data_IF_450652862072
#
_entry.id   IF_450652862072
#
_cell.length_a   1.000
_cell.length_b   1.000
_cell.length_c   1.000
_cell.angle_alpha   90.00
_cell.angle_beta   90.00
_cell.angle_gamma   90.00
#
_symmetry.space_group_name_H-M   'P 1'
#
loop_
_entity.id
_entity.type
_entity.pdbx_description
1 polymer ?
#
# COMPACT_ATOMS: atom_id res chain seq x y z
N UNK A 1 -6.00 4.97 45.20
CA UNK A 1 -4.12 4.74 44.49
C UNK A 1 -4.12 4.43 43.01
N UNK A 2 -4.77 2.60 43.20
CA UNK A 2 -4.34 2.57 41.47
C UNK A 2 -4.73 3.13 40.56
N UNK A 3 -6.18 4.20 40.80
CA UNK A 3 -6.85 4.92 39.73
C UNK A 3 -5.97 5.15 38.60
N UNK A 4 -5.10 5.97 38.90
CA UNK A 4 -4.15 6.87 38.16
C UNK A 4 -3.63 6.15 37.31
N UNK A 5 -2.61 4.71 37.14
CA UNK A 5 -1.98 3.80 36.49
C UNK A 5 -2.83 3.35 36.10
N UNK A 6 -3.98 3.06 36.40
CA UNK A 6 -5.28 2.52 34.91
C UNK A 6 -5.95 3.36 34.27
N UNK A 7 -5.77 4.30 34.35
CA UNK A 7 -6.01 5.79 32.94
C UNK A 7 -4.93 5.91 32.52
N UNK A 8 -4.11 5.93 33.20
CA UNK A 8 -2.84 6.34 31.80
C UNK A 8 -2.97 5.36 30.98
N UNK A 9 -2.94 3.69 31.59
CA UNK A 9 -2.62 2.86 30.46
C UNK A 9 -3.73 2.70 29.88
N UNK A 10 -4.95 3.28 30.10
CA UNK A 10 -6.07 3.27 28.79
C UNK A 10 -6.18 4.79 27.97
N UNK A 11 -5.24 5.39 28.50
CA UNK A 11 -4.68 7.02 27.69
C UNK A 11 -4.06 6.37 26.74
N UNK A 12 -2.91 5.88 27.16
CA UNK A 12 -1.66 5.10 26.11
C UNK A 12 -2.07 4.09 25.41
N UNK A 13 -3.21 3.20 25.57
CA UNK A 13 -3.85 2.08 24.71
C UNK A 13 -4.24 2.90 23.63
N UNK A 14 -5.51 3.48 23.54
CA UNK A 14 -6.31 4.65 22.85
C UNK A 14 -5.02 5.09 21.87
N UNK A 15 -4.04 5.63 22.09
CA UNK A 15 -3.06 6.37 21.45
C UNK A 15 -1.81 5.14 20.89
N UNK A 16 -2.06 3.96 21.09
CA UNK A 16 -1.68 2.64 20.18
C UNK A 16 -2.22 1.64 20.47
N UNK A 17 -2.79 1.45 18.98
CA UNK A 17 -3.73 0.39 19.20
C UNK A 17 -2.91 -1.01 19.17
N UNK A 18 -3.63 -1.79 19.72
CA UNK A 18 -3.45 -3.25 19.86
C UNK A 18 -2.97 -4.33 18.80
N UNK A 19 -2.06 -4.91 18.31
CA UNK A 19 -1.60 -5.32 17.46
C UNK A 19 -2.27 -6.27 16.44
N UNK A 20 -3.29 -6.29 16.89
CA UNK A 20 -4.18 -7.27 16.17
C UNK A 20 -5.30 -6.13 15.48
N UNK A 21 -5.73 -4.91 16.37
CA UNK A 21 -6.47 -3.56 15.48
C UNK A 21 -5.56 -3.17 14.52
N UNK A 22 -4.33 -2.96 14.60
CA UNK A 22 -3.26 -1.94 13.77
C UNK A 22 -3.27 -3.28 12.58
N UNK A 23 -3.21 -4.71 12.71
CA UNK A 23 -3.13 -5.75 11.76
C UNK A 23 -4.27 -5.99 10.75
N UNK A 24 -5.80 -5.76 11.55
CA UNK A 24 -7.27 -5.27 10.55
C UNK A 24 -7.04 -4.03 9.95
N UNK A 25 -6.54 -3.03 10.31
CA UNK A 25 -6.23 -1.66 9.95
C UNK A 25 -5.51 -1.40 8.45
N UNK A 26 -4.43 -2.40 8.68
CA UNK A 26 -3.22 -2.69 7.78
C UNK A 26 -4.06 -3.36 6.74
N UNK A 27 -4.70 -4.74 7.15
CA UNK A 27 -5.26 -5.25 6.28
C UNK A 27 -6.10 -4.72 4.97
N UNK A 28 -7.21 -3.67 5.63
CA UNK A 28 -8.17 -3.47 4.98
C UNK A 28 -7.52 -2.18 4.47
N UNK A 29 -6.70 -1.31 4.47
CA UNK A 29 -6.04 -0.57 3.83
C UNK A 29 -5.44 -0.98 2.37
N UNK A 30 -4.84 -2.18 3.17
CA UNK A 30 -3.98 -3.04 2.00
C UNK A 30 -5.04 -3.17 0.67
N UNK A 31 -6.11 -3.86 1.15
CA UNK A 31 -6.77 -4.30 0.24
C UNK A 31 -8.14 -2.90 -0.69
N UNK A 32 -7.95 -1.79 0.24
CA UNK A 32 -8.48 -0.75 -0.80
C UNK A 32 -7.29 -0.28 -1.92
N UNK A 33 -5.90 -0.49 -1.46
CA UNK A 33 -4.90 -0.38 -2.27
C UNK A 33 -5.16 -0.61 -3.29
N UNK A 34 -4.99 -2.37 -3.24
CA UNK A 34 -5.15 -3.28 -4.67
C UNK A 34 -6.14 -3.12 -5.30
N UNK A 35 -7.53 -2.38 -4.85
CA UNK A 35 -8.41 -2.17 -5.55
C UNK A 35 -8.14 -0.82 -6.38
N UNK A 36 -7.68 -0.34 -5.68
CA UNK A 36 -7.31 0.89 -6.40
C UNK A 36 -6.00 0.76 -7.58
N UNK A 37 -5.23 -0.12 -7.48
CA UNK A 37 -4.34 -0.32 -8.31
C UNK A 37 -4.50 -0.69 -9.51
N UNK A 38 -6.04 -2.05 -9.38
CA UNK A 38 -5.75 -2.85 -10.06
C UNK A 38 -7.24 -1.92 -11.28
N UNK A 39 -7.89 -1.04 -10.59
CA UNK A 39 -8.42 0.37 -11.39
C UNK A 39 -7.47 0.71 -12.25
N UNK A 40 -6.73 1.68 -11.64
CA UNK A 40 -5.22 2.14 -12.74
C UNK A 40 -5.14 1.34 -13.47
N UNK A 41 -4.36 0.43 -13.28
CA UNK A 41 -4.08 -0.51 -14.50
C UNK A 41 -5.06 -0.92 -15.77
N UNK A 42 -6.35 -1.45 -15.40
CA UNK A 42 -7.44 -1.77 -15.95
C UNK A 42 -7.49 -0.54 -16.96
N UNK A 43 -7.75 0.83 -17.22
CA UNK A 43 -7.98 1.98 -17.27
C UNK A 43 -6.94 2.98 -17.70
N UNK A 44 -5.73 2.17 -17.76
CA UNK A 44 -4.53 3.09 -17.90
C UNK A 44 -4.48 3.24 -19.32
N UNK A 45 -3.03 4.08 -19.82
CA UNK A 45 -2.41 3.77 -21.52
C UNK A 45 -1.34 2.71 -21.11
N UNK A 46 -1.09 2.08 -22.00
CA UNK A 46 0.54 1.71 -22.08
C UNK A 46 1.64 2.35 -21.25
N UNK A 47 2.03 1.56 -20.13
CA UNK A 47 3.53 1.93 -19.39
C UNK A 47 4.50 1.95 -20.88
N UNK A 48 4.97 2.66 -20.08
CA UNK A 48 6.95 2.82 -21.06
C UNK A 48 7.94 1.99 -20.80
N UNK A 49 9.22 1.77 -21.09
CA UNK A 49 9.45 0.54 -20.60
C UNK A 49 10.35 0.72 -19.56
N UNK A 50 10.57 2.05 -18.69
CA UNK A 50 10.97 2.41 -17.73
C UNK A 50 10.03 2.51 -16.64
N UNK A 51 8.52 2.75 -16.48
CA UNK A 51 7.93 2.55 -15.58
C UNK A 51 7.20 1.24 -15.94
N UNK A 52 7.12 -0.23 -16.98
CA UNK A 52 7.13 -0.55 -16.69
C UNK A 52 7.65 -1.81 -15.94
N UNK A 53 9.14 -1.47 -15.92
CA UNK A 53 10.18 -2.39 -15.07
C UNK A 53 9.73 -1.64 -13.85
N UNK A 54 9.97 -0.46 -13.73
CA UNK A 54 9.53 -0.27 -11.82
C UNK A 54 8.32 -0.74 -11.61
N UNK A 55 6.88 -1.13 -12.08
CA UNK A 55 5.84 -1.96 -11.80
C UNK A 55 6.06 -3.44 -11.46
N UNK A 56 7.03 -3.86 -12.97
CA UNK A 56 7.32 -5.08 -12.20
C UNK A 56 7.96 -5.38 -10.73
N UNK A 57 9.13 -4.58 -10.51
CA UNK A 57 10.19 -4.63 -9.54
C UNK A 57 8.83 -4.57 -8.77
N UNK A 58 7.81 -3.52 -8.52
CA UNK A 58 7.13 -3.58 -7.07
C UNK A 58 6.48 -4.65 -6.78
N UNK A 59 5.73 -5.40 -8.09
CA UNK A 59 5.02 -6.29 -7.88
C UNK A 59 5.64 -7.76 -7.30
N UNK A 60 6.72 -7.99 -7.80
CA UNK A 60 7.55 -8.68 -7.54
C UNK A 60 8.61 -8.35 -6.09
N UNK A 61 8.33 -7.53 -5.24
CA UNK A 61 8.35 -7.59 -4.22
C UNK A 61 7.63 -7.55 -3.55
N UNK A 62 6.35 -6.93 -3.53
CA UNK A 62 5.21 -7.37 -3.31
C UNK A 62 4.53 -9.11 -3.40
N UNK A 63 4.54 -9.31 -3.59
CA UNK A 63 5.19 -11.50 -4.31
C UNK A 63 6.09 -11.77 -3.14
N UNK A 64 7.25 -11.08 -3.05
CA UNK A 64 7.81 -11.59 -1.94
C UNK A 64 7.41 -11.47 -0.41
N UNK A 65 6.71 -10.20 0.08
CA UNK A 65 6.25 -10.13 1.15
C UNK A 65 4.51 -10.68 1.23
N UNK A 66 4.11 -11.29 0.14
CA UNK A 66 2.73 -12.44 0.47
C UNK A 66 3.67 -13.52 1.16
N UNK A 67 4.73 -13.95 0.32
CA UNK A 67 5.17 -15.50 0.27
C UNK A 67 5.33 -15.20 1.70
N UNK A 68 5.72 -14.44 2.46
CA UNK A 68 5.98 -14.04 3.60
C UNK A 68 5.01 -14.09 4.55
N UNK A 69 3.96 -14.02 4.04
CA UNK A 69 2.96 -13.32 5.22
C UNK A 69 1.62 -14.88 4.80
N UNK A 70 2.24 -15.52 4.24
CA UNK A 70 1.56 -16.96 3.72
C UNK A 70 2.33 -18.31 4.78
N UNK A 71 3.75 -18.01 5.14
CA UNK A 71 4.23 -18.60 6.48
C UNK A 71 3.66 -18.61 7.18
N UNK A 72 2.89 -17.30 7.83
CA UNK A 72 1.56 -17.29 8.80
C UNK A 72 3.02 -16.39 10.11
N UNK A 73 2.49 -17.00 11.24
CA UNK A 73 3.19 -15.88 12.36
C UNK A 73 1.94 -15.57 13.10
N UNK A 74 2.12 -14.51 14.40
CA UNK A 74 1.26 -14.01 15.46
C UNK A 74 1.08 -12.73 14.77
N UNK A 75 -0.01 -11.99 14.99
CA UNK A 75 0.00 -10.64 14.81
C UNK A 75 1.20 -9.46 14.61
N UNK A 76 2.06 -9.38 15.80
CA UNK A 76 3.04 -8.82 16.10
C UNK A 76 4.10 -9.06 15.03
N UNK A 77 4.20 -10.22 14.46
CA UNK A 77 5.41 -10.74 13.73
C UNK A 77 4.64 -10.34 12.21
N UNK A 78 3.50 -10.56 11.87
CA UNK A 78 2.90 -9.97 10.70
C UNK A 78 2.85 -8.55 9.98
N UNK A 79 2.73 -7.69 11.39
CA UNK A 79 2.81 -5.88 11.22
C UNK A 79 3.85 -5.19 10.30
N UNK A 80 5.08 -6.09 10.93
CA UNK A 80 5.86 -5.45 9.75
C UNK A 80 5.37 -5.98 8.47
N UNK A 81 5.30 -6.59 7.73
CA UNK A 81 4.99 -7.30 6.70
C UNK A 81 3.77 -6.57 6.29
N UNK A 82 2.51 -6.69 6.68
CA UNK A 82 1.48 -5.46 6.04
C UNK A 82 1.65 -4.19 6.15
N UNK A 83 2.98 -3.53 6.82
CA UNK A 83 3.09 -1.98 7.04
C UNK A 83 4.07 -2.10 5.46
N UNK A 84 5.15 -2.85 5.18
CA UNK A 84 5.94 -2.90 4.06
C UNK A 84 5.02 -3.66 2.61
N UNK A 85 3.73 -4.23 2.80
CA UNK A 85 2.66 -4.31 1.52
C UNK A 85 2.24 -2.97 1.06
N UNK A 86 1.32 -2.95 2.29
CA UNK A 86 0.98 -1.04 2.05
C UNK A 86 2.03 0.05 1.22
N UNK A 87 3.33 0.11 1.66
CA UNK A 87 3.83 1.07 1.26
C UNK A 87 4.28 0.61 -0.12
N UNK A 88 4.33 -0.55 -0.55
CA UNK A 88 4.95 -0.98 -1.82
C UNK A 88 3.13 -0.56 -3.12
N UNK A 89 2.26 -1.06 -2.77
CA UNK A 89 1.21 -0.56 -3.10
C UNK A 89 1.01 1.05 -3.27
N UNK A 90 1.66 1.59 -2.22
CA UNK A 90 1.47 3.11 -2.64
C UNK A 90 2.73 3.50 -3.19
N UNK A 91 3.62 3.41 -3.18
CA UNK A 91 4.57 3.24 -4.52
C UNK A 91 4.29 3.06 -6.20
N UNK A 92 3.18 1.71 -5.53
CA UNK A 92 2.84 1.22 -7.55
C UNK A 92 1.40 2.23 -7.90
N UNK A 93 1.00 2.75 -6.89
CA UNK A 93 -0.24 3.70 -7.22
C UNK A 93 0.35 4.69 -7.38
N UNK A 94 1.70 5.41 -6.74
CA UNK A 94 2.00 6.89 -7.58
C UNK A 94 2.41 6.74 -8.81
N UNK A 95 3.49 5.33 -9.11
CA UNK A 95 3.77 5.25 -10.14
C UNK A 95 3.07 5.07 -11.57
N UNK A 96 1.80 4.14 -11.32
CA UNK A 96 0.57 4.11 -12.53
C UNK A 96 -0.09 5.77 -12.28
N UNK A 97 -0.24 6.46 -11.36
CA UNK A 97 -1.18 7.54 -11.42
C UNK A 97 0.22 8.43 -12.78
N UNK A 98 1.69 8.50 -11.79
CA UNK A 98 2.28 9.40 -12.94
C UNK A 98 2.22 9.22 -14.49
N UNK A 99 2.21 7.68 -14.45
CA UNK A 99 2.37 7.16 -15.66
C UNK A 99 0.98 7.69 -16.25
N UNK A 100 0.03 7.74 -15.79
CA UNK A 100 -1.32 8.24 -16.34
C UNK A 100 -1.45 9.53 -16.88
N UNK A 101 -0.85 10.41 -16.05
CA UNK A 101 -0.73 11.71 -15.90
C UNK A 101 0.68 12.42 -17.24
N UNK A 102 1.35 11.80 -17.34
CA UNK A 102 2.35 11.84 -18.51
C UNK A 102 1.67 11.67 -19.55
N UNK A 103 0.93 10.31 -19.95
CA UNK A 103 0.02 10.34 -21.15
C UNK A 103 -0.75 10.99 -21.78
N UNK A 104 -1.92 11.50 -20.26
CA UNK A 104 -2.67 12.46 -20.31
C UNK A 104 -1.81 13.97 -20.91
N UNK A 105 -0.85 14.13 -20.88
CA UNK A 105 -0.30 15.51 -20.50
C UNK A 105 0.39 15.60 -22.38
N UNK A 106 0.89 14.44 -22.58
CA UNK A 106 1.12 13.90 -24.09
C UNK A 106 0.19 14.37 -24.90
N UNK A 107 -1.26 14.19 -24.62
CA UNK A 107 -1.77 13.90 -25.70
C UNK A 107 -2.20 15.18 -26.51
N UNK A 108 -2.48 16.58 -25.73
CA UNK A 108 -2.43 17.92 -26.25
C UNK A 108 -1.74 18.60 -27.08
N UNK A 109 -0.82 17.92 -27.47
CA UNK A 109 0.47 18.32 -28.11
C UNK A 109 0.16 17.86 -29.41
N UNK A 110 -0.35 17.16 -29.35
CA UNK A 110 -0.44 16.60 -30.93
C UNK A 110 -1.39 17.21 -31.52
N UNK A 111 -3.15 18.22 -30.94
CA UNK A 111 -3.29 18.89 -31.84
C UNK A 111 -3.47 20.18 -32.11
N UNK A 112 -2.49 20.43 -31.45
CA UNK A 112 -2.22 21.74 -31.89
C UNK A 112 -1.14 21.86 -33.48
N UNK A 113 -0.91 20.58 -33.41
CA UNK A 113 -0.19 20.65 -34.86
C UNK A 113 -1.11 20.17 -36.08
#
# INVERSE_FOLDING_TARGET
AAAPAPAHAGAAGAANPAPAEELAALRARSQRLERWVRALGAGGAPLGGRALAGVTELEDMIGLVDVQLAAGGDARSQLPLWRQRVGLLEQLAALRLDSYAMADAGTPTVWIN
#
